data_IF_016682826245
#
_entry.id   IF_016682826245
#
_cell.length_a   1.000
_cell.length_b   1.000
_cell.length_c   1.000
_cell.angle_alpha   90.00
_cell.angle_beta   90.00
_cell.angle_gamma   90.00
#
_symmetry.space_group_name_H-M   'P 1'
#
loop_
_entity.id
_entity.type
_entity.pdbx_description
1 polymer ?
#
# COMPACT_ATOMS: atom_id res chain seq x y z
N UNK A 1 39.93 7.84 9.88
CA UNK A 1 38.74 8.80 10.80
C UNK A 1 37.32 9.08 10.19
N UNK A 2 36.63 7.66 10.32
CA UNK A 2 34.96 7.41 9.77
C UNK A 2 33.68 8.11 10.75
N UNK A 3 33.37 9.31 10.41
CA UNK A 3 32.54 9.81 11.65
C UNK A 3 31.29 9.26 11.12
N UNK A 4 30.97 8.90 12.52
CA UNK A 4 29.55 8.24 12.49
C UNK A 4 28.71 9.12 12.83
N UNK A 5 28.28 9.85 11.99
CA UNK A 5 26.49 10.74 11.88
C UNK A 5 25.46 9.92 12.72
N UNK A 6 26.04 10.35 14.06
CA UNK A 6 24.85 10.15 14.81
C UNK A 6 23.43 10.72 14.45
N UNK A 7 22.51 9.69 13.78
CA UNK A 7 21.14 10.36 13.64
C UNK A 7 20.68 10.52 15.00
N UNK A 8 20.44 11.94 15.16
CA UNK A 8 19.69 12.27 16.53
C UNK A 8 18.29 11.90 16.38
N UNK A 9 17.56 10.24 17.04
CA UNK A 9 16.48 10.37 17.39
C UNK A 9 15.48 11.33 17.77
N UNK A 10 14.87 11.57 17.04
CA UNK A 10 13.83 12.61 16.48
C UNK A 10 12.66 11.79 17.47
N UNK A 11 12.31 12.61 18.97
CA UNK A 11 10.57 12.41 19.06
C UNK A 11 10.04 12.11 18.40
N UNK A 12 9.06 10.96 18.48
CA UNK A 12 7.78 10.38 17.70
C UNK A 12 6.32 12.09 18.24
N UNK A 13 6.26 12.73 16.79
CA UNK A 13 5.12 13.57 17.33
C UNK A 13 3.94 12.81 18.11
N UNK A 14 3.32 11.69 17.53
CA UNK A 14 2.32 10.92 17.66
C UNK A 14 2.72 9.56 17.70
N UNK A 15 1.96 8.84 18.12
CA UNK A 15 1.81 7.23 18.11
C UNK A 15 0.45 6.90 18.29
N UNK A 16 -0.03 6.07 17.27
CA UNK A 16 -1.30 5.36 17.51
C UNK A 16 -1.31 4.64 18.71
N UNK A 17 -2.46 4.41 19.48
CA UNK A 17 -3.18 4.50 20.83
C UNK A 17 -2.87 2.66 20.71
N UNK A 18 -3.30 1.79 19.42
CA UNK A 18 -3.07 0.40 19.10
C UNK A 18 -2.50 -0.41 18.04
N UNK A 19 -0.93 0.04 18.11
CA UNK A 19 -0.26 -0.23 17.02
C UNK A 19 0.08 -1.25 15.80
N UNK A 20 -0.75 -2.34 17.04
CA UNK A 20 -0.75 -3.87 15.78
C UNK A 20 -2.27 -3.63 14.78
N UNK A 21 -3.31 -2.50 15.37
CA UNK A 21 -4.63 -2.35 14.83
C UNK A 21 -4.25 -1.50 13.63
N UNK A 22 -3.60 -1.41 13.31
CA UNK A 22 -3.42 -0.10 11.86
C UNK A 22 -3.26 -0.96 10.65
N UNK A 23 -4.13 -0.81 9.71
CA UNK A 23 -3.64 -0.82 8.41
C UNK A 23 -2.23 -1.59 7.79
N UNK A 24 -1.37 -0.78 8.58
CA UNK A 24 0.44 -0.72 8.03
C UNK A 24 0.92 -2.14 8.66
N UNK A 25 0.43 -2.40 10.23
CA UNK A 25 0.75 -3.56 10.70
C UNK A 25 -0.11 -4.79 10.18
N UNK A 26 -1.29 -4.53 10.26
CA UNK A 26 -2.33 -6.22 9.31
C UNK A 26 -1.78 -6.27 7.88
N UNK A 27 -1.47 -5.45 7.12
CA UNK A 27 -0.48 -5.23 5.68
C UNK A 27 0.71 -6.03 5.88
N UNK A 28 1.46 -5.78 6.92
CA UNK A 28 2.96 -6.42 7.09
C UNK A 28 2.67 -8.04 7.56
N UNK A 29 1.36 -8.17 8.23
CA UNK A 29 0.60 -9.77 8.18
C UNK A 29 0.29 -10.46 7.85
N UNK A 30 -0.18 -10.05 6.32
CA UNK A 30 -0.64 -10.64 5.23
C UNK A 30 -0.01 -10.62 4.23
N UNK A 31 1.03 -10.21 4.35
CA UNK A 31 2.55 -10.19 3.28
C UNK A 31 3.23 -11.12 4.06
N UNK A 32 3.41 -11.62 4.93
CA UNK A 32 3.85 -12.24 6.09
C UNK A 32 3.63 -13.56 5.76
N UNK A 33 2.24 -13.72 6.02
CA UNK A 33 1.21 -15.20 5.98
C UNK A 33 1.62 -15.72 4.19
N UNK A 34 1.32 -14.45 3.36
CA UNK A 34 1.03 -15.04 2.11
C UNK A 34 2.34 -15.41 1.22
N UNK A 35 3.72 -14.69 1.68
CA UNK A 35 5.24 -14.99 0.95
C UNK A 35 5.88 -15.47 1.72
N UNK A 36 5.55 -16.26 3.19
CA UNK A 36 6.04 -16.78 4.50
C UNK A 36 7.73 -16.15 4.19
N UNK A 37 7.25 -14.65 4.60
CA UNK A 37 7.95 -13.44 5.35
C UNK A 37 8.24 -13.04 6.60
N UNK A 38 9.19 -12.33 7.45
CA UNK A 38 8.81 -12.92 8.63
C UNK A 38 9.36 -11.33 8.91
N UNK A 39 8.96 -10.18 8.60
CA UNK A 39 9.09 -8.60 8.79
C UNK A 39 8.77 -8.55 9.67
N UNK A 40 9.31 -8.23 10.95
CA UNK A 40 8.47 -7.78 12.15
C UNK A 40 8.79 -6.06 12.48
N UNK A 41 9.16 -5.10 11.74
CA UNK A 41 9.28 -3.70 12.00
C UNK A 41 8.86 -2.77 10.41
N UNK A 42 8.37 -1.83 10.74
CA UNK A 42 7.94 -1.13 9.87
C UNK A 42 9.34 -0.63 8.56
N UNK A 43 10.54 -0.63 8.79
CA UNK A 43 11.94 -0.38 8.33
C UNK A 43 11.83 -1.53 7.38
N UNK A 44 11.81 -2.99 7.82
CA UNK A 44 11.73 -4.25 7.17
C UNK A 44 10.84 -3.94 5.88
N UNK A 45 9.60 -3.99 6.52
CA UNK A 45 8.28 -3.79 5.38
C UNK A 45 9.06 -2.82 3.94
N UNK A 46 9.16 -1.92 4.91
CA UNK A 46 9.27 -0.57 4.14
C UNK A 46 11.01 -1.20 2.81
N UNK A 47 12.07 -1.68 3.69
CA UNK A 47 13.27 -1.97 2.60
C UNK A 47 12.57 -3.09 1.50
N UNK A 48 11.49 -4.22 1.76
CA UNK A 48 11.30 -5.11 1.30
C UNK A 48 10.19 -3.90 -0.04
N UNK A 49 9.55 -3.71 0.60
CA UNK A 49 8.33 -2.79 -1.01
C UNK A 49 9.46 -1.89 -1.69
N UNK A 50 10.51 -1.67 -1.26
CA UNK A 50 10.96 -0.96 -2.41
C UNK A 50 12.59 -1.45 -3.12
N UNK A 51 12.53 -2.83 -2.47
CA UNK A 51 13.41 -3.81 -3.04
C UNK A 51 12.77 -5.52 -3.92
N UNK A 52 11.47 -5.26 -3.96
CA UNK A 52 10.40 -6.05 -4.58
C UNK A 52 9.34 -5.31 -4.86
N UNK A 53 9.11 -4.20 -5.73
CA UNK A 53 8.23 -3.59 -6.28
C UNK A 53 7.21 -4.27 -6.94
N UNK A 54 7.21 -5.04 -7.40
CA UNK A 54 6.31 -5.94 -8.15
C UNK A 54 5.40 -6.49 -7.15
N UNK A 55 6.30 -7.34 -6.28
CA UNK A 55 5.66 -8.09 -5.23
C UNK A 55 4.46 -7.37 -4.06
N UNK A 56 5.24 -6.07 -3.88
CA UNK A 56 4.69 -5.32 -2.63
C UNK A 56 3.47 -4.75 -3.37
N UNK A 57 3.35 -4.58 -4.72
CA UNK A 57 2.17 -4.01 -5.49
C UNK A 57 1.07 -4.73 -6.03
N UNK A 58 1.46 -5.86 -6.16
CA UNK A 58 0.70 -7.44 -6.64
C UNK A 58 -0.12 -7.19 -4.73
N UNK A 59 0.72 -7.46 -3.89
CA UNK A 59 0.07 -7.53 -2.65
C UNK A 59 -0.75 -6.27 -2.59
N UNK A 60 -0.66 -5.11 -2.13
CA UNK A 60 -1.36 -3.48 -1.87
C UNK A 60 -2.77 -4.16 -3.22
N UNK A 61 -2.78 -4.86 -3.92
CA UNK A 61 -4.30 -4.93 -4.92
C UNK A 61 -4.75 -5.59 -4.50
N UNK A 62 -3.88 -6.09 -3.80
CA UNK A 62 -4.80 -8.31 -3.24
C UNK A 62 -5.66 -7.73 -1.98
N UNK A 63 -4.42 -6.89 -1.43
CA UNK A 63 -5.30 -6.25 0.81
C UNK A 63 -6.20 -6.09 0.05
N UNK A 64 -6.21 -4.92 -0.73
CA UNK A 64 -6.93 -3.53 -1.25
C UNK A 64 -8.68 -3.75 -1.61
N UNK A 65 -8.70 -5.41 -2.18
CA UNK A 65 -9.69 -5.55 -2.69
C UNK A 65 -9.46 -4.87 -3.77
N UNK A 66 -8.69 -4.09 -4.40
CA UNK A 66 -9.17 -3.63 -6.08
C UNK A 66 -10.30 -3.99 -6.76
N UNK A 67 -10.87 -3.82 -7.27
CA UNK A 67 -12.28 -3.82 -8.00
C UNK A 67 -11.26 -4.03 -9.35
N UNK A 68 -11.63 -5.17 -10.47
CA UNK A 68 -11.31 -5.23 -12.08
C UNK A 68 -12.35 -5.46 -12.74
N UNK A 69 -12.51 -5.16 -13.57
CA UNK A 69 -13.14 -5.86 -14.78
C UNK A 69 -12.18 -6.81 -15.62
N UNK A 70 -11.01 -6.38 -15.67
CA UNK A 70 -9.90 -7.04 -16.26
C UNK A 70 -8.74 -7.00 -15.89
N UNK A 71 -8.24 -8.16 -14.78
CA UNK A 71 -7.22 -8.45 -14.21
C UNK A 71 -5.63 -7.58 -15.15
N UNK A 72 -4.68 -7.36 -14.25
CA UNK A 72 -3.24 -6.91 -15.06
C UNK A 72 -3.06 -8.59 -15.48
N UNK A 73 -1.91 -8.68 -16.50
CA UNK A 73 -0.94 -9.07 -17.03
C UNK A 73 0.09 -8.94 -16.40
N UNK A 74 0.98 -7.72 -16.00
CA UNK A 74 2.19 -7.37 -15.14
C UNK A 74 1.93 -6.28 -13.94
N UNK A 75 2.52 -6.21 -12.98
CA UNK A 75 2.47 -5.52 -12.47
C UNK A 75 3.39 -4.42 -12.64
N UNK A 76 4.22 -4.26 -12.97
CA UNK A 76 5.36 -2.94 -13.59
C UNK A 76 6.22 -3.47 -15.09
N UNK A 77 6.00 -2.55 -15.72
CA UNK A 77 7.07 -3.02 -16.93
C UNK A 77 8.71 -2.75 -16.45
N UNK A 78 8.71 -4.11 -16.91
CA UNK A 78 10.43 -4.40 -16.69
C UNK A 78 11.49 -3.34 -17.53
N UNK A 79 12.68 -3.09 -16.69
CA UNK A 79 13.73 -2.37 -17.81
C UNK A 79 13.47 -0.66 -17.83
N UNK A 80 12.44 -0.17 -17.07
CA UNK A 80 12.18 1.24 -17.20
C UNK A 80 12.33 1.57 -16.05
N UNK A 81 12.78 2.91 -16.29
CA UNK A 81 13.10 3.71 -14.94
C UNK A 81 12.12 4.86 -14.80
N UNK A 82 11.71 5.17 -13.38
CA UNK A 82 10.64 6.40 -13.28
C UNK A 82 10.45 7.92 -13.68
N UNK A 83 11.96 8.09 -14.86
CA UNK A 83 11.83 9.23 -16.18
C UNK A 83 11.09 8.76 -17.19
N UNK A 84 11.26 7.32 -17.53
CA UNK A 84 10.69 6.80 -19.04
C UNK A 84 9.14 6.42 -18.36
N UNK A 85 8.31 6.78 -17.64
CA UNK A 85 7.34 6.50 -16.95
C UNK A 85 7.18 5.05 -17.52
N UNK A 86 7.37 4.34 -16.35
CA UNK A 86 7.03 2.58 -16.67
C UNK A 86 5.51 2.23 -16.53
N UNK A 87 4.94 1.61 -17.37
CA UNK A 87 3.77 0.85 -17.73
C UNK A 87 3.57 0.03 -16.42
N UNK A 88 2.23 0.71 -15.83
CA UNK A 88 1.84 -0.14 -14.55
C UNK A 88 0.75 -0.76 -14.54
N UNK A 89 0.34 -2.26 -13.75
CA UNK A 89 -0.82 -2.74 -14.01
C UNK A 89 -1.22 -3.11 -15.56
N UNK A 90 -0.42 -3.52 -16.23
CA UNK A 90 -0.48 -3.43 -17.83
C UNK A 90 -1.63 -4.39 -18.14
N UNK A 91 -2.73 -4.46 -18.71
CA UNK A 91 -4.09 -4.89 -19.00
C UNK A 91 -5.28 -4.85 -17.84
N UNK A 92 -4.83 -4.52 -17.31
CA UNK A 92 -6.21 -3.86 -15.59
C UNK A 92 -7.05 -3.34 -16.37
N UNK A 93 -8.40 -3.34 -16.57
CA UNK A 93 -9.32 -2.67 -16.37
C UNK A 93 -10.47 -2.07 -15.51
N UNK A 94 -10.28 -0.85 -14.54
CA UNK A 94 -11.05 -0.91 -13.81
C UNK A 94 -11.74 0.68 -13.31
N UNK A 95 -13.29 0.54 -13.10
CA UNK A 95 -13.66 1.65 -12.79
C UNK A 95 -13.30 2.20 -11.29
N UNK A 96 -12.78 3.89 -11.01
CA UNK A 96 -12.75 4.45 -10.04
C UNK A 96 -13.80 4.34 -9.27
N UNK A 97 -15.24 4.95 -9.63
CA UNK A 97 -16.17 5.33 -9.22
C UNK A 97 -16.56 3.91 -8.33
N UNK A 98 -16.14 2.69 -9.18
CA UNK A 98 -16.79 1.31 -8.36
C UNK A 98 -15.89 1.01 -7.20
N UNK A 99 -14.57 1.26 -7.22
CA UNK A 99 -13.61 1.27 -6.05
C UNK A 99 -14.09 1.84 -4.93
N UNK A 100 -14.49 3.70 -5.31
CA UNK A 100 -14.46 4.18 -3.98
C UNK A 100 -15.69 3.77 -3.57
N UNK A 101 -16.82 3.52 -4.03
CA UNK A 101 -18.25 3.41 -3.66
C UNK A 101 -18.79 2.11 -3.65
N UNK A 102 -17.86 1.32 -3.88
CA UNK A 102 -18.02 -0.24 -3.45
C UNK A 102 -17.49 -0.77 -2.35
N UNK A 103 -18.69 -1.83 -1.57
CA UNK A 103 -18.92 -1.79 -0.37
C UNK A 103 -19.86 -0.82 0.54
N UNK A 104 -20.36 0.33 0.17
CA UNK A 104 -21.23 0.78 0.91
C UNK A 104 -22.72 0.41 0.98
N UNK A 105 -22.79 -0.40 0.05
CA UNK A 105 -24.25 -1.54 -0.34
C UNK A 105 -25.08 -1.04 0.71
N UNK A 106 -24.91 -1.24 1.94
CA UNK A 106 -25.55 -1.46 2.90
C UNK A 106 -24.77 -0.12 4.11
N UNK A 107 -24.55 0.73 3.69
CA UNK A 107 -24.14 1.54 4.76
C UNK A 107 -24.88 2.79 4.63
N UNK A 108 -25.99 2.97 5.74
CA UNK A 108 -26.32 4.02 5.85
C UNK A 108 -26.07 5.42 6.50
N UNK A 109 -24.79 5.80 6.55
CA UNK A 109 -24.00 6.48 7.07
C UNK A 109 -23.79 7.78 5.98
N UNK A 110 -23.90 8.78 5.68
CA UNK A 110 -23.74 9.71 5.05
C UNK A 110 -22.02 9.67 4.30
N UNK A 111 -21.65 8.93 3.03
CA UNK A 111 -20.59 9.79 2.51
C UNK A 111 -20.22 11.24 2.46
N UNK A 112 -20.82 12.28 2.25
CA UNK A 112 -20.27 13.53 2.27
C UNK A 112 -21.10 14.46 3.13
N UNK A 113 -20.68 15.42 3.91
CA UNK A 113 -21.94 16.57 4.00
C UNK A 113 -21.02 17.72 3.30
N UNK A 114 -22.18 18.45 2.64
CA UNK A 114 -21.85 19.82 2.01
C UNK A 114 -22.61 20.90 3.08
N UNK A 115 -22.28 21.90 3.50
CA UNK A 115 -21.96 23.15 4.32
C UNK A 115 -22.73 23.97 2.94
N UNK A 116 -23.58 24.78 2.84
CA UNK A 116 -23.64 25.64 2.03
C UNK A 116 -23.69 27.17 2.92
N UNK A 117 -22.85 27.97 2.03
CA UNK A 117 -23.38 30.13 2.55
C UNK A 117 -24.53 29.94 3.25
#
# INVERSE_FOLDING_TARGET
MTQETKTASSKPLWIPEAPLDTNTHKFKDFVNAKRGLHLETYEELYAWSVTDIESFWADCWAYTGTKASANYTHVLESGKTMDNVPKWFSGAALNYTENVLGGMENNQQPALYSLGE
#
